data_IF_458419055385
#
_entry.id   IF_458419055385
#
_cell.length_a   1.000
_cell.length_b   1.000
_cell.length_c   1.000
_cell.angle_alpha   90.00
_cell.angle_beta   90.00
_cell.angle_gamma   90.00
#
_symmetry.space_group_name_H-M   'P 1'
#
loop_
_entity.id
_entity.type
_entity.pdbx_description
1 polymer ?
#
# COMPACT_ATOMS: atom_id res chain seq x y z
N UNK A 1 -8.48 24.89 35.13
CA UNK A 1 -7.66 23.58 34.04
C UNK A 1 -7.94 23.17 33.06
N UNK A 2 -9.57 23.13 32.91
CA UNK A 2 -9.29 22.97 31.41
C UNK A 2 -8.44 23.53 30.05
N UNK A 3 -7.96 24.97 30.26
CA UNK A 3 -7.39 25.67 29.07
C UNK A 3 -5.54 24.71 29.32
N UNK A 4 -5.32 23.99 30.53
CA UNK A 4 -4.16 22.89 30.71
C UNK A 4 -3.82 22.12 29.96
N UNK A 5 -5.05 21.20 30.11
CA UNK A 5 -5.43 20.22 29.57
C UNK A 5 -5.69 20.37 27.99
N UNK A 6 -5.96 21.42 27.45
CA UNK A 6 -6.16 22.01 26.04
C UNK A 6 -4.63 22.00 25.09
N UNK A 7 -3.51 22.86 25.80
CA UNK A 7 -2.03 23.28 25.88
C UNK A 7 -1.54 21.90 25.54
N UNK A 8 -1.73 20.87 26.88
CA UNK A 8 -1.32 19.03 26.71
C UNK A 8 -1.93 18.80 25.48
N UNK A 9 -2.29 18.02 24.75
CA UNK A 9 -3.38 18.03 24.10
C UNK A 9 -2.79 18.53 22.55
N UNK A 10 -2.81 19.54 22.70
CA UNK A 10 -2.34 20.63 21.63
C UNK A 10 -0.17 20.31 21.19
N UNK A 11 0.24 19.72 22.41
CA UNK A 11 1.47 19.80 22.43
C UNK A 11 1.83 17.93 22.20
N UNK A 12 1.01 17.03 22.45
CA UNK A 12 1.00 15.90 21.84
C UNK A 12 0.38 15.38 20.31
N UNK A 13 -0.01 16.75 19.86
CA UNK A 13 -0.15 16.41 18.25
C UNK A 13 1.20 16.72 17.68
N UNK A 14 2.12 18.25 18.10
CA UNK A 14 3.03 18.37 17.49
C UNK A 14 4.27 17.21 17.76
N UNK A 15 4.29 16.95 19.14
CA UNK A 15 5.13 16.00 18.94
C UNK A 15 4.83 14.31 18.66
N UNK A 16 4.21 14.30 18.18
CA UNK A 16 3.95 12.67 18.27
C UNK A 16 3.89 12.46 16.56
N UNK A 17 4.41 13.50 15.77
CA UNK A 17 5.17 12.98 14.73
C UNK A 17 6.52 12.53 14.56
N UNK A 18 6.68 11.21 15.23
CA UNK A 18 7.83 11.19 15.00
C UNK A 18 7.95 10.44 13.69
N UNK A 19 8.49 10.87 12.52
CA UNK A 19 8.76 10.23 11.22
C UNK A 19 9.28 9.46 11.54
N UNK A 20 8.96 8.20 11.37
CA UNK A 20 9.35 6.53 11.08
C UNK A 20 10.69 6.94 10.17
N UNK A 21 11.60 7.30 10.21
CA UNK A 21 13.15 7.41 9.93
C UNK A 21 12.59 6.29 9.01
N UNK A 22 13.20 6.36 7.77
CA UNK A 22 13.40 5.53 6.49
C UNK A 22 13.63 4.31 6.58
N UNK A 23 13.24 3.05 7.28
CA UNK A 23 13.54 1.52 7.28
C UNK A 23 13.92 1.24 5.71
N UNK A 24 15.13 1.73 5.28
CA UNK A 24 15.54 1.06 4.31
C UNK A 24 15.24 -0.50 4.40
N UNK A 25 14.45 -0.93 4.23
CA UNK A 25 13.72 -2.42 3.88
C UNK A 25 14.68 -2.93 3.17
N UNK A 26 15.33 -4.01 3.60
CA UNK A 26 16.26 -4.77 2.87
C UNK A 26 15.63 -5.27 1.41
N UNK A 27 15.86 -4.95 0.74
CA UNK A 27 15.43 -5.01 -1.05
C UNK A 27 15.46 -6.39 -1.87
N UNK A 28 17.46 -6.61 -0.98
CA UNK A 28 17.66 -7.93 -1.51
C UNK A 28 16.77 -8.75 -2.15
N UNK A 29 15.95 -9.50 -1.37
CA UNK A 29 14.76 -10.15 -1.89
C UNK A 29 14.11 -10.13 -3.09
N UNK A 30 14.13 -8.48 -3.14
CA UNK A 30 13.26 -8.00 -4.48
C UNK A 30 14.44 -8.13 -5.71
N UNK A 31 15.33 -8.10 -5.67
CA UNK A 31 16.65 -7.65 -6.42
C UNK A 31 16.25 -9.22 -7.68
N UNK A 32 16.14 -8.13 -8.73
CA UNK A 32 16.16 -9.16 -10.45
C UNK A 32 16.86 -9.37 -10.55
N UNK A 33 17.35 -11.26 -10.54
CA UNK A 33 18.69 -11.38 -11.51
C UNK A 33 17.87 -11.15 -12.91
N UNK A 34 19.13 -9.98 -13.55
CA UNK A 34 19.55 -9.40 -14.52
C UNK A 34 19.97 -11.02 -15.49
N UNK A 35 19.16 -11.68 -16.68
CA UNK A 35 20.02 -12.29 -17.63
C UNK A 35 19.48 -11.74 -18.52
N UNK A 36 20.67 -12.10 -20.16
CA UNK A 36 20.00 -11.84 -21.08
C UNK A 36 18.60 -12.22 -21.75
N UNK A 37 18.52 -13.25 -21.35
CA UNK A 37 17.13 -14.46 -22.05
C UNK A 37 15.51 -13.60 -21.04
N UNK A 38 16.15 -12.94 -19.64
CA UNK A 38 14.78 -12.42 -18.89
C UNK A 38 14.74 -10.90 -19.42
N UNK A 39 15.56 -10.40 -20.16
CA UNK A 39 15.73 -8.61 -20.74
C UNK A 39 14.77 -8.73 -22.21
N UNK A 40 15.43 -9.98 -22.98
CA UNK A 40 14.99 -10.29 -24.46
C UNK A 40 13.21 -10.38 -24.08
N UNK A 41 12.89 -11.51 -23.15
CA UNK A 41 11.63 -11.56 -22.91
C UNK A 41 10.77 -10.43 -22.21
N UNK A 42 11.40 -9.78 -21.65
CA UNK A 42 10.92 -8.40 -20.97
C UNK A 42 10.38 -7.67 -22.03
N UNK A 43 11.16 -7.44 -23.27
CA UNK A 43 10.83 -6.55 -24.69
C UNK A 43 9.83 -7.20 -25.48
N UNK A 44 9.71 -8.35 -25.46
CA UNK A 44 8.44 -9.80 -26.24
C UNK A 44 7.14 -8.68 -25.55
N UNK A 45 6.43 -7.87 -26.80
CA UNK A 45 5.35 -7.06 -26.60
C UNK A 45 3.86 -8.26 -25.92
N UNK A 46 3.92 -9.38 -26.36
CA UNK A 46 2.72 -10.02 -25.65
C UNK A 46 2.95 -10.53 -24.48
N UNK A 47 4.51 -10.70 -24.12
CA UNK A 47 4.59 -10.61 -22.34
C UNK A 47 4.17 -9.34 -22.17
N UNK A 48 4.69 -8.59 -22.35
CA UNK A 48 4.13 -7.01 -22.07
C UNK A 48 2.59 -6.60 -22.12
N UNK A 49 1.98 -7.28 -22.96
CA UNK A 49 0.54 -7.33 -23.12
C UNK A 49 -0.23 -7.50 -22.14
N UNK A 50 0.20 -8.96 -21.81
CA UNK A 50 -0.43 -10.11 -20.70
C UNK A 50 0.00 -9.21 -19.08
N UNK A 51 1.35 -9.10 -18.92
CA UNK A 51 1.49 -8.23 -17.72
C UNK A 51 0.70 -6.89 -17.43
N UNK A 52 0.14 -6.03 -18.56
CA UNK A 52 -0.97 -4.74 -18.25
C UNK A 52 -2.23 -5.43 -18.30
N UNK A 53 -2.80 -6.91 -18.81
CA UNK A 53 -3.97 -7.24 -18.64
C UNK A 53 -3.79 -7.81 -17.02
N UNK A 54 -2.67 -8.73 -16.67
CA UNK A 54 -3.05 -9.17 -15.22
C UNK A 54 -3.38 -8.27 -14.55
N UNK A 55 -2.47 -6.87 -14.83
CA UNK A 55 -2.54 -5.71 -13.64
C UNK A 55 -4.08 -5.33 -13.40
N UNK A 56 -4.20 -5.18 -14.73
CA UNK A 56 -6.04 -4.90 -15.21
C UNK A 56 -7.12 -5.66 -14.09
N UNK A 57 -7.18 -6.86 -14.68
CA UNK A 57 -7.72 -7.88 -14.07
C UNK A 57 -7.07 -7.71 -12.05
N UNK A 58 -6.50 -7.75 -11.48
CA UNK A 58 -6.43 -7.43 -10.33
C UNK A 58 -6.63 -6.19 -9.71
N UNK A 59 -6.37 -5.16 -10.32
CA UNK A 59 -7.05 -4.28 -9.73
C UNK A 59 -8.61 -4.01 -9.97
N UNK A 60 -9.38 -4.86 -10.79
CA UNK A 60 -10.97 -5.01 -11.16
C UNK A 60 -11.11 -5.70 -9.31
N UNK A 61 -10.44 -7.08 -9.71
CA UNK A 61 -10.65 -7.69 -8.91
C UNK A 61 -10.55 -7.09 -6.85
N UNK A 62 -9.50 -6.49 -7.03
CA UNK A 62 -9.30 -5.46 -5.71
C UNK A 62 -10.27 -4.69 -5.42
N UNK A 63 -10.94 -3.97 -6.34
CA UNK A 63 -12.35 -3.18 -6.62
C UNK A 63 -13.47 -3.96 -6.44
N UNK A 64 -13.60 -5.34 -6.58
CA UNK A 64 -14.57 -5.61 -6.70
C UNK A 64 -14.95 -6.30 -5.08
N UNK A 65 -14.20 -6.66 -4.65
CA UNK A 65 -13.48 -7.28 -3.20
C UNK A 65 -13.96 -5.83 -2.20
N UNK A 66 -13.45 -4.78 -2.63
CA UNK A 66 -13.53 -3.55 -1.65
C UNK A 66 -14.78 -3.12 -1.48
N UNK A 67 -15.75 -3.17 -2.95
CA UNK A 67 -17.44 -2.62 -2.83
C UNK A 67 -18.27 -4.09 -2.39
N UNK A 68 -17.56 -5.07 -2.60
CA UNK A 68 -18.02 -6.52 -1.68
C UNK A 68 -18.14 -5.83 -0.27
N UNK A 69 -16.85 -5.71 0.50
CA UNK A 69 -17.20 -5.46 1.73
C UNK A 69 -17.61 -4.20 2.57
N UNK A 70 -17.87 -3.63 1.96
CA UNK A 70 -18.42 -2.24 2.08
C UNK A 70 -19.83 -2.52 1.96
N UNK A 71 -20.36 -2.94 1.37
CA UNK A 71 -22.04 -3.85 0.93
C UNK A 71 -22.18 -4.34 2.50
N UNK A 72 -21.25 -5.24 2.86
CA UNK A 72 -21.66 -6.50 3.72
C UNK A 72 -20.97 -5.46 5.05
N UNK A 73 -20.54 -4.39 5.00
CA UNK A 73 -20.03 -3.75 6.75
C UNK A 73 -20.85 -3.07 7.35
N UNK A 74 -22.60 -3.51 7.27
CA UNK A 74 -23.21 -2.68 8.17
C UNK A 74 -23.87 -3.14 9.47
N UNK A 75 -22.37 -4.35 9.96
CA UNK A 75 -21.90 -4.62 10.85
C UNK A 75 -20.81 -3.91 11.71
N UNK A 76 -19.88 -3.70 10.13
CA UNK A 76 -18.72 -3.34 10.93
C UNK A 76 -18.16 -2.04 11.68
N UNK A 77 -18.02 -2.14 12.86
CA UNK A 77 -17.50 -1.68 14.00
C UNK A 77 -16.27 -1.84 13.51
N UNK A 78 -15.26 -0.25 13.60
CA UNK A 78 -13.76 -0.30 13.83
C UNK A 78 -13.93 0.01 14.97
N UNK A 79 -13.75 -1.51 16.13
CA UNK A 79 -13.66 -1.14 17.19
C UNK A 79 -12.40 -0.63 17.50
N UNK A 80 -12.41 0.52 18.63
CA UNK A 80 -11.05 1.02 18.77
C UNK A 80 -10.22 0.71 19.99
#
# INVERSE_FOLDING_TARGET
MKKIFLLLLLALVIFGAESEGEHCSDLSAFEKKVSLLNEEASKNPQITCRIVCDKKIYKEQKIAEAISFYKNSKEYGFVK
#
